data_IF_602631522426
#
_entry.id   IF_602631522426
#
_cell.length_a   1.000
_cell.length_b   1.000
_cell.length_c   1.000
_cell.angle_alpha   90.00
_cell.angle_beta   90.00
_cell.angle_gamma   90.00
#
_symmetry.space_group_name_H-M   'P 1'
#
loop_
_entity.id
_entity.type
_entity.pdbx_description
1 polymer ?
#
# COMPACT_ATOMS: atom_id res chain seq x y z
N UNK A 1 2.84 22.58 27.23
CA UNK A 1 4.52 22.48 26.13
C UNK A 1 5.13 21.63 27.14
N UNK A 2 5.75 20.29 26.70
CA UNK A 2 5.79 19.85 25.25
C UNK A 2 5.47 18.17 25.50
N UNK A 3 4.50 17.27 25.74
CA UNK A 3 4.17 15.79 25.33
C UNK A 3 5.04 15.68 24.34
N UNK A 4 6.36 14.73 24.62
CA UNK A 4 7.19 14.18 22.64
C UNK A 4 6.58 12.68 22.95
N UNK A 5 6.33 12.32 21.95
CA UNK A 5 5.84 10.87 21.97
C UNK A 5 6.80 10.07 21.48
N UNK A 6 6.89 9.16 23.06
CA UNK A 6 7.85 7.90 23.08
C UNK A 6 7.47 7.67 22.29
N UNK A 7 8.67 6.62 21.25
CA UNK A 7 8.73 5.93 20.58
C UNK A 7 9.15 4.51 21.33
N UNK A 8 8.64 4.05 21.35
CA UNK A 8 9.33 2.56 21.62
C UNK A 8 10.36 1.92 20.98
N UNK A 9 11.10 1.35 20.98
CA UNK A 9 12.39 0.66 20.52
C UNK A 9 11.74 -0.60 20.39
N UNK A 10 11.77 -1.05 19.25
CA UNK A 10 11.32 -2.72 18.56
C UNK A 10 12.21 -3.15 19.09
N UNK A 11 12.68 -3.69 20.00
CA UNK A 11 13.91 -4.79 20.49
C UNK A 11 13.35 -6.03 19.57
N UNK A 12 14.20 -6.04 18.27
CA UNK A 12 14.26 -7.30 17.47
C UNK A 12 15.73 -8.52 17.93
N UNK A 13 15.69 -9.56 18.21
CA UNK A 13 16.41 -10.38 18.31
C UNK A 13 17.24 -10.39 16.85
N UNK A 14 18.26 -9.99 16.98
CA UNK A 14 19.01 -9.85 16.06
C UNK A 14 20.31 -8.58 15.62
N UNK A 15 19.91 -7.66 16.19
CA UNK A 15 21.00 -6.60 16.51
C UNK A 15 21.71 -7.07 18.08
N UNK A 16 23.19 -6.80 17.86
CA UNK A 16 24.25 -6.72 18.87
C UNK A 16 23.87 -5.67 20.09
N UNK A 17 23.61 -6.25 21.15
CA UNK A 17 23.05 -5.21 22.44
C UNK A 17 23.43 -3.90 22.38
N UNK A 18 22.80 -2.28 22.20
CA UNK A 18 22.73 -1.44 22.27
C UNK A 18 23.30 -0.78 20.70
N UNK A 19 22.62 -1.36 19.78
CA UNK A 19 22.77 -0.86 18.47
C UNK A 19 20.74 -0.43 17.94
N UNK A 20 20.62 0.87 17.89
CA UNK A 20 19.40 1.35 17.86
C UNK A 20 19.09 0.82 16.10
N UNK A 21 18.17 0.13 15.40
CA UNK A 21 17.88 0.14 14.33
C UNK A 21 16.84 1.18 14.01
N UNK A 22 17.06 2.20 13.37
CA UNK A 22 16.36 3.66 12.97
C UNK A 22 16.20 3.02 11.10
N UNK A 23 15.16 2.26 10.57
CA UNK A 23 14.95 2.25 9.71
C UNK A 23 14.47 3.32 8.99
N UNK A 24 14.75 3.39 7.44
CA UNK A 24 14.49 4.41 6.63
C UNK A 24 13.79 4.16 5.46
N UNK A 25 12.52 4.71 5.85
CA UNK A 25 11.32 4.08 4.76
C UNK A 25 11.65 4.44 3.69
N UNK A 26 10.88 3.53 2.56
CA UNK A 26 11.57 4.29 0.67
C UNK A 26 9.76 3.80 0.22
N UNK A 27 9.97 4.49 -0.87
CA UNK A 27 8.12 4.91 -1.33
C UNK A 27 8.30 4.57 -3.01
N UNK A 28 7.75 3.88 -3.93
CA UNK A 28 7.46 4.07 -5.14
C UNK A 28 5.98 3.86 -5.44
N UNK A 29 6.24 3.99 -7.05
CA UNK A 29 4.18 4.23 -6.99
C UNK A 29 4.32 3.00 -7.61
N UNK A 30 2.83 2.53 -7.16
CA UNK A 30 2.60 1.58 -7.62
C UNK A 30 1.27 1.42 -8.72
N UNK A 31 0.36 2.06 -8.53
CA UNK A 31 -0.90 2.73 -9.23
C UNK A 31 -1.00 3.85 -9.76
N UNK A 32 -1.29 4.16 -11.46
CA UNK A 32 -1.77 5.29 -11.38
C UNK A 32 -3.22 5.08 -11.46
N UNK A 33 -4.40 5.50 -10.55
CA UNK A 33 -6.39 5.35 -9.81
C UNK A 33 -6.33 6.49 -11.07
N UNK A 34 -7.74 6.40 -11.96
CA UNK A 34 -8.17 7.11 -12.87
C UNK A 34 -9.16 7.67 -11.73
N UNK A 35 -9.36 9.02 -11.75
CA UNK A 35 -10.37 9.72 -10.92
C UNK A 35 -11.36 10.88 -12.00
N UNK A 36 -13.01 10.53 -11.59
CA UNK A 36 -13.47 11.04 -12.43
C UNK A 36 -13.47 12.51 -12.57
N UNK A 37 -13.83 13.55 -13.53
CA UNK A 37 -13.82 15.36 -13.60
C UNK A 37 -14.50 15.94 -12.31
N UNK A 38 -15.53 15.13 -11.87
CA UNK A 38 -16.51 15.47 -10.87
C UNK A 38 -15.93 14.81 -9.53
N UNK A 39 -15.14 13.70 -9.05
CA UNK A 39 -14.53 13.69 -7.57
C UNK A 39 -12.88 14.48 -7.69
N UNK A 40 -12.53 14.73 -9.33
CA UNK A 40 -11.33 15.45 -8.95
C UNK A 40 -11.50 17.32 -8.94
N UNK A 41 -12.97 17.81 -8.96
CA UNK A 41 -13.17 18.91 -9.35
C UNK A 41 -12.32 19.84 -10.25
N UNK A 42 -12.13 19.11 -11.90
CA UNK A 42 -11.12 19.23 -12.63
C UNK A 42 -12.12 19.55 -14.03
N UNK A 43 -12.44 19.47 -15.13
CA UNK A 43 -12.34 19.90 -15.92
C UNK A 43 -12.21 18.64 -17.18
N UNK A 44 -11.13 17.84 -17.05
CA UNK A 44 -10.62 16.58 -17.62
C UNK A 44 -10.12 15.61 -16.14
N UNK A 45 -10.27 14.42 -16.99
CA UNK A 45 -10.07 12.84 -15.79
C UNK A 45 -8.51 12.94 -15.73
N UNK A 46 -8.38 12.64 -14.11
CA UNK A 46 -6.78 12.75 -13.46
C UNK A 46 -6.59 11.61 -13.28
N UNK A 47 -5.43 11.13 -12.91
CA UNK A 47 -4.73 10.39 -12.56
C UNK A 47 -4.64 10.35 -10.63
N UNK A 48 -4.55 10.04 -10.03
CA UNK A 48 -4.02 9.57 -8.76
C UNK A 48 -3.05 8.81 -8.02
N UNK A 49 -1.51 9.13 -7.67
CA UNK A 49 -0.89 8.04 -7.31
C UNK A 49 -1.69 7.29 -5.95
N UNK A 50 -1.21 5.96 -6.11
CA UNK A 50 -0.98 5.20 -4.97
C UNK A 50 0.42 4.58 -5.12
N UNK A 51 0.73 4.90 -3.86
CA UNK A 51 2.36 4.09 -3.63
C UNK A 51 2.45 3.28 -2.45
N UNK A 52 3.46 2.20 -2.57
CA UNK A 52 3.83 1.50 -1.50
C UNK A 52 4.72 1.95 -0.58
N UNK A 53 4.68 1.95 0.97
CA UNK A 53 5.41 2.28 1.92
C UNK A 53 6.33 1.29 2.13
N UNK A 54 7.58 0.88 2.39
CA UNK A 54 8.41 -0.14 2.06
C UNK A 54 9.10 0.54 3.70
N UNK A 55 9.27 -0.48 4.91
CA UNK A 55 9.71 -0.26 6.22
C UNK A 55 10.95 -1.61 6.35
N UNK A 56 11.88 -0.85 5.68
CA UNK A 56 12.83 -2.05 5.97
C UNK A 56 12.57 -3.04 7.60
N UNK A 57 13.28 -4.18 8.05
CA UNK A 57 13.26 -4.90 9.52
C UNK A 57 14.66 -5.30 9.53
N UNK A 58 15.14 -5.21 10.86
CA UNK A 58 16.46 -5.22 11.02
C UNK A 58 16.49 -7.47 10.68
N UNK A 59 17.48 -7.91 10.54
CA UNK A 59 18.09 -9.15 10.09
C UNK A 59 17.20 -9.61 8.24
N UNK A 60 17.01 -11.05 8.99
CA UNK A 60 16.42 -11.94 7.91
C UNK A 60 14.54 -12.05 7.64
N UNK A 61 14.03 -10.42 8.40
CA UNK A 61 12.55 -10.05 8.37
C UNK A 61 12.28 -9.76 7.20
N UNK A 62 10.91 -10.35 6.37
CA UNK A 62 10.39 -9.67 5.54
C UNK A 62 10.10 -8.11 5.97
N UNK A 63 10.31 -7.08 4.93
CA UNK A 63 10.11 -5.49 5.32
C UNK A 63 8.64 -5.58 5.68
N UNK A 64 8.56 -4.29 6.29
CA UNK A 64 6.85 -3.91 6.44
C UNK A 64 6.52 -3.25 5.34
N UNK A 65 5.07 -3.73 4.77
CA UNK A 65 4.94 -2.50 3.44
C UNK A 65 3.45 -1.94 3.75
N UNK A 66 3.26 -1.15 3.28
CA UNK A 66 1.87 -0.51 3.04
C UNK A 66 1.71 0.37 1.87
N UNK A 67 0.06 0.48 1.28
CA UNK A 67 -0.52 1.23 0.97
C UNK A 67 -0.53 3.00 1.31
N UNK A 68 -0.24 3.97 0.63
CA UNK A 68 -0.30 5.31 0.92
C UNK A 68 -0.58 6.07 -0.33
N UNK A 69 -0.81 7.44 -0.30
CA UNK A 69 -0.71 8.25 -1.12
C UNK A 69 -2.37 8.55 -1.52
N UNK A 70 -2.70 10.03 -2.37
CA UNK A 70 -3.92 10.45 -2.63
C UNK A 70 -4.80 9.20 -3.06
N UNK A 71 -4.54 8.43 -4.23
CA UNK A 71 -5.46 7.02 -4.53
C UNK A 71 -5.79 6.54 -3.03
N UNK A 72 -5.62 6.05 -2.42
CA UNK A 72 -5.87 5.48 -0.94
C UNK A 72 -6.42 6.03 -0.01
N UNK A 73 -6.67 7.16 -0.02
CA UNK A 73 -7.38 8.24 0.81
C UNK A 73 -8.71 8.24 0.11
N UNK A 74 -8.77 8.09 -1.44
CA UNK A 74 -10.32 7.88 -1.72
C UNK A 74 -10.38 6.30 -1.36
N UNK A 75 -9.86 5.65 -1.73
CA UNK A 75 -10.08 4.09 -1.10
C UNK A 75 -10.43 3.82 0.24
N UNK A 76 -9.78 4.96 1.20
CA UNK A 76 -11.10 4.57 2.59
C UNK A 76 -12.48 4.86 2.81
N UNK A 77 -12.88 5.87 1.79
CA UNK A 77 -14.69 5.96 1.97
C UNK A 77 -15.33 4.39 1.27
N UNK A 78 -14.63 3.62 1.06
CA UNK A 78 -15.19 2.59 0.29
C UNK A 78 -15.97 1.39 1.67
N UNK A 79 -16.46 0.93 1.66
CA UNK A 79 -16.87 -0.09 2.18
C UNK A 79 -15.98 -1.22 2.57
N UNK A 80 -16.02 -1.54 3.72
CA UNK A 80 -14.98 -2.73 3.93
C UNK A 80 -13.88 -2.14 3.78
N UNK A 81 -13.50 -0.84 4.29
CA UNK A 81 -12.01 -0.59 4.15
C UNK A 81 -11.16 -0.96 5.17
N UNK A 82 -11.44 -1.68 6.10
CA UNK A 82 -10.95 -1.94 7.78
C UNK A 82 -10.66 -3.45 7.23
N UNK A 83 -11.16 -4.11 6.46
CA UNK A 83 -11.28 -5.73 6.27
C UNK A 83 -10.05 -5.84 5.16
N UNK A 84 -9.91 -4.24 4.22
CA UNK A 84 -9.24 -4.53 2.97
C UNK A 84 -7.28 -4.22 3.62
N UNK A 85 -7.81 -3.23 4.74
CA UNK A 85 -6.39 -2.89 5.26
C UNK A 85 -6.15 -3.72 6.27
N UNK A 86 -6.50 -4.95 7.38
CA UNK A 86 -5.98 -6.00 7.46
C UNK A 86 -5.58 -7.06 6.73
N UNK A 87 -6.23 -7.51 5.48
CA UNK A 87 -5.79 -8.12 4.80
C UNK A 87 -4.61 -7.90 4.01
N UNK A 88 -4.37 -6.62 4.14
CA UNK A 88 -2.97 -6.08 3.36
C UNK A 88 -1.71 -6.47 4.67
N UNK A 89 -2.23 -5.95 5.62
CA UNK A 89 -0.97 -6.18 6.95
C UNK A 89 -0.70 -7.25 7.19
N UNK A 90 -1.60 -8.34 6.83
CA UNK A 90 -1.77 -10.01 7.07
C UNK A 90 -0.46 -9.75 5.97
N UNK A 91 -0.69 -9.94 5.04
CA UNK A 91 0.23 -9.87 3.63
C UNK A 91 1.31 -9.72 3.40
N UNK A 92 1.29 -8.22 4.26
CA UNK A 92 2.75 -7.37 4.68
C UNK A 92 3.70 -8.48 5.53
N UNK A 93 2.86 -8.59 6.65
CA UNK A 93 4.00 -9.37 7.32
C UNK A 93 4.09 -10.74 7.09
N UNK A 94 3.34 -11.38 6.05
CA UNK A 94 3.67 -12.56 5.24
C UNK A 94 5.04 -12.06 4.25
N UNK A 95 5.04 -11.23 3.77
CA UNK A 95 6.21 -10.95 2.78
C UNK A 95 5.41 -11.08 1.47
N UNK A 96 3.98 -11.38 1.38
CA UNK A 96 3.66 -11.67 0.18
C UNK A 96 2.93 -10.15 -0.96
N UNK A 97 4.35 -9.62 -1.40
CA UNK A 97 3.70 -8.46 -2.20
C UNK A 97 2.67 -8.77 -3.57
N UNK A 98 2.57 -9.87 -3.61
CA UNK A 98 1.61 -10.15 -5.06
C UNK A 98 0.26 -10.14 -4.27
N UNK A 99 -0.07 -10.53 -3.27
CA UNK A 99 -1.28 -10.77 -2.70
C UNK A 99 -1.63 -9.12 -2.48
N UNK A 100 -0.96 -8.62 -1.53
CA UNK A 100 -1.30 -7.25 -1.50
C UNK A 100 -1.67 -6.53 -2.58
N UNK A 101 -0.86 -6.53 -3.56
CA UNK A 101 -1.14 -6.08 -4.98
C UNK A 101 -2.57 -6.34 -5.65
N UNK A 102 -2.91 -7.76 -5.40
CA UNK A 102 -3.97 -8.18 -5.68
C UNK A 102 -5.20 -7.96 -4.45
N UNK A 103 -5.01 -7.24 -3.70
CA UNK A 103 -5.80 -6.90 -2.71
C UNK A 103 -6.23 -5.18 -3.23
N UNK A 104 -5.35 -4.54 -3.49
CA UNK A 104 -5.13 -3.74 -3.98
C UNK A 104 -6.08 -3.22 -5.35
N UNK A 105 -5.43 -4.03 -6.32
CA UNK A 105 -6.54 -3.85 -7.82
C UNK A 105 -7.96 -4.09 -7.53
N UNK A 106 -8.15 -5.14 -6.68
CA UNK A 106 -9.42 -5.80 -6.45
C UNK A 106 -10.70 -4.56 -5.86
N UNK A 107 -9.65 -3.57 -5.00
CA UNK A 107 -10.48 -2.47 -3.80
C UNK A 107 -10.67 -1.41 -5.42
N UNK A 108 -9.89 -1.35 -6.23
CA UNK A 108 -9.94 0.12 -7.31
C UNK A 108 -10.77 -0.09 -8.03
N UNK A 109 -10.97 -1.66 -8.27
CA UNK A 109 -12.16 -1.93 -9.18
C UNK A 109 -13.35 -1.74 -8.67
N UNK A 110 -13.23 -2.16 -7.50
CA UNK A 110 -14.78 -1.63 -6.45
C UNK A 110 -14.97 0.19 -6.61
N UNK A 111 -14.05 0.33 -6.18
CA UNK A 111 -14.00 1.89 -6.49
C UNK A 111 -14.33 2.27 -7.78
N UNK A 112 -13.94 2.17 -8.84
CA UNK A 112 -14.40 2.34 -10.25
C UNK A 112 -15.26 1.84 -10.85
N UNK A 113 -15.87 0.95 -10.55
CA UNK A 113 -17.09 0.10 -10.93
C UNK A 113 -16.67 -0.87 -12.10
N UNK A 114 -15.53 -1.19 -11.91
CA UNK A 114 -15.21 -1.86 -13.44
C UNK A 114 -14.22 -3.66 -12.72
N UNK A 115 -13.98 -4.22 -13.55
CA UNK A 115 -13.42 -5.64 -13.58
C UNK A 115 -11.75 -5.43 -12.82
N UNK A 116 -11.53 -6.22 -12.09
CA UNK A 116 -10.17 -6.35 -11.45
C UNK A 116 -8.78 -6.50 -12.43
N UNK A 117 -9.25 -7.19 -14.32
CA UNK A 117 -8.63 -6.90 -15.04
C UNK A 117 -8.12 -5.63 -15.41
N UNK A 118 -9.59 -4.57 -15.51
CA UNK A 118 -9.86 -3.44 -16.17
C UNK A 118 -8.54 -2.67 -15.05
N UNK A 119 -9.46 -2.77 -13.98
CA UNK A 119 -8.05 -2.08 -12.68
C UNK A 119 -6.64 -2.17 -12.69
N UNK A 120 -6.12 -3.40 -13.40
CA UNK A 120 -4.68 -4.28 -13.41
C UNK A 120 -4.01 -3.74 -13.99
N UNK A 121 -4.74 -2.97 -15.26
CA UNK A 121 -3.99 -2.05 -16.53
C UNK A 121 -3.13 -0.58 -16.04
N UNK A 122 -3.97 -0.56 -14.53
CA UNK A 122 -3.12 0.99 -13.71
C UNK A 122 -2.07 0.47 -13.42
N UNK A 123 -1.86 -0.31 -12.96
CA UNK A 123 -0.22 -0.99 -12.04
C UNK A 123 0.81 -0.74 -12.71
N UNK A 124 1.71 0.39 -12.14
CA UNK A 124 2.94 0.87 -12.76
C UNK A 124 3.72 -0.69 -13.16
N UNK A 125 4.07 -1.53 -12.04
CA UNK A 125 4.25 -3.49 -12.01
C UNK A 125 4.33 -3.98 -12.78
N UNK A 126 5.21 -4.44 -13.90
CA UNK A 126 5.22 -4.95 -15.21
C UNK A 126 5.22 -6.49 -14.85
N UNK A 127 4.90 -6.93 -13.71
CA UNK A 127 4.38 -8.06 -13.66
C UNK A 127 3.38 -8.62 -12.72
N UNK A 128 2.63 -8.68 -12.91
CA UNK A 128 1.03 -9.60 -12.76
C UNK A 128 1.23 -10.76 -13.61
N UNK A 129 1.23 -12.03 -12.93
CA UNK A 129 1.36 -12.90 -14.00
C UNK A 129 -0.71 -12.74 -14.35
N UNK A 130 -0.97 -12.71 -15.81
CA UNK A 130 -2.66 -13.28 -15.66
C UNK A 130 -2.88 -14.96 -15.34
N UNK A 131 -3.78 -14.76 -14.15
CA UNK A 131 -4.61 -15.85 -13.77
C UNK A 131 -5.26 -16.60 -14.92
N UNK A 132 -4.12 -17.98 -15.38
CA UNK A 132 -4.40 -18.83 -16.43
C UNK A 132 -6.06 -19.29 -15.64
N UNK A 133 -6.79 -18.78 -16.94
CA UNK A 133 -8.26 -19.96 -16.46
C UNK A 133 -8.19 -20.85 -16.47
#
# INVERSE_FOLDING_TARGET
>A
MTDTPQTRPVTGSGLPAGETFDPVPYFFDVMDMPVTPTQACKSEPVTVPIRMEVIPLPGNSSPLMSFCGDGMKLLEEVAGHEDFYCACLEASVAGDSAQMLHLLVDRVAAYLRVSPTVAGVYLKYPKYPPRAV
#
